data_IF_021331677270
#
_entry.id   IF_021331677270
#
_cell.length_a   1.000
_cell.length_b   1.000
_cell.length_c   1.000
_cell.angle_alpha   90.00
_cell.angle_beta   90.00
_cell.angle_gamma   90.00
#
_symmetry.space_group_name_H-M   'P 1'
#
loop_
_entity.id
_entity.type
_entity.pdbx_description
1 polymer ?
#
# COMPACT_ATOMS: atom_id res chain seq x y z
N UNK A 1 0.34 9.86 -30.35
CA UNK A 1 -0.58 9.17 -29.60
C UNK A 1 0.14 9.55 -28.24
N UNK A 2 -1.13 10.31 -27.48
CA UNK A 2 -0.68 10.35 -26.21
C UNK A 2 -1.38 9.51 -24.94
N UNK A 3 -1.16 8.67 -24.21
CA UNK A 3 -1.68 7.71 -23.05
C UNK A 3 -1.40 8.43 -21.71
N UNK A 4 -2.25 8.41 -20.65
CA UNK A 4 -1.94 9.07 -19.31
C UNK A 4 -2.51 7.79 -18.63
N UNK A 5 -1.83 7.41 -17.32
CA UNK A 5 -2.30 6.42 -16.67
C UNK A 5 -3.44 6.33 -16.07
N UNK A 6 -4.52 5.99 -15.60
CA UNK A 6 -5.90 6.25 -14.66
C UNK A 6 -5.29 5.78 -13.51
N UNK A 7 -5.84 7.32 -13.04
CA UNK A 7 -5.86 6.81 -11.18
C UNK A 7 -6.61 5.52 -10.86
N UNK A 8 -5.35 5.34 -9.29
CA UNK A 8 -5.71 4.14 -9.30
C UNK A 8 -5.98 3.95 -7.99
N UNK A 9 -6.88 3.66 -6.99
CA UNK A 9 -7.16 3.33 -5.81
C UNK A 9 -6.14 2.06 -4.57
N UNK A 10 -5.39 2.08 -4.46
CA UNK A 10 -5.00 0.74 -3.86
C UNK A 10 -4.75 0.77 -2.26
N UNK A 11 -4.78 -0.20 -1.62
CA UNK A 11 -4.12 -1.05 0.14
C UNK A 11 -3.14 -0.90 0.03
N UNK A 12 -2.59 -0.46 1.39
CA UNK A 12 -1.37 -0.23 1.96
C UNK A 12 -1.49 -0.27 3.42
N UNK A 13 -0.44 -0.80 3.54
CA UNK A 13 -0.16 -0.95 5.45
C UNK A 13 1.18 -0.59 5.29
N UNK A 14 1.70 -0.02 6.42
CA UNK A 14 3.31 -0.05 6.85
C UNK A 14 3.35 -0.84 8.14
N UNK A 15 4.36 -1.28 8.16
CA UNK A 15 5.06 -2.47 9.15
C UNK A 15 5.90 -1.65 10.24
N UNK A 16 5.26 -2.07 10.93
CA UNK A 16 6.65 -1.50 12.37
C UNK A 16 7.22 -2.49 12.59
N UNK A 17 7.39 -3.36 12.08
CA UNK A 17 8.64 -4.33 12.32
C UNK A 17 8.35 -5.29 13.20
N UNK A 18 6.97 -4.85 14.37
CA UNK A 18 7.13 -5.94 15.37
C UNK A 18 5.70 -6.51 15.08
N UNK A 19 4.18 -5.97 14.89
CA UNK A 19 3.41 -6.73 14.87
C UNK A 19 3.02 -7.68 13.46
N UNK A 20 3.50 -8.86 13.71
CA UNK A 20 2.96 -10.10 12.66
C UNK A 20 1.35 -10.47 12.58
N UNK A 21 0.68 -10.43 13.31
CA UNK A 21 -0.59 -10.59 13.57
C UNK A 21 -1.12 -9.48 12.64
N UNK A 22 -1.24 -8.25 12.36
CA UNK A 22 -1.59 -7.20 11.60
C UNK A 22 -1.08 -7.53 10.06
N UNK A 23 0.19 -7.63 9.66
CA UNK A 23 0.55 -8.32 8.74
C UNK A 23 0.03 -9.14 8.51
N UNK A 24 -0.43 -10.29 8.56
CA UNK A 24 -0.61 -11.84 8.09
C UNK A 24 -2.18 -11.48 8.56
N UNK A 25 -2.91 -10.61 8.89
CA UNK A 25 -4.35 -10.01 8.55
C UNK A 25 -4.13 -9.66 7.12
N UNK A 26 -3.43 -8.61 6.72
CA UNK A 26 -3.73 -7.86 5.54
C UNK A 26 -2.90 -8.75 4.19
N UNK A 27 -1.92 -9.40 4.47
CA UNK A 27 -1.01 -10.37 3.37
C UNK A 27 -1.03 -11.84 3.22
N UNK A 28 -2.13 -12.18 4.32
CA UNK A 28 -2.56 -13.96 4.36
C UNK A 28 -1.42 -14.84 3.87
N UNK A 29 -1.56 -15.51 2.62
CA UNK A 29 -1.02 -16.27 2.56
C UNK A 29 0.40 -15.75 1.53
N UNK A 30 0.45 -14.49 0.98
CA UNK A 30 1.66 -14.08 1.22
C UNK A 30 2.52 -13.78 1.66
N UNK A 31 2.29 -14.01 3.30
CA UNK A 31 3.39 -14.24 4.31
C UNK A 31 4.16 -15.04 4.13
N UNK A 32 5.16 -14.85 3.59
CA UNK A 32 6.42 -16.14 4.36
C UNK A 32 7.72 -15.73 4.85
N UNK A 33 7.95 -16.92 6.26
CA UNK A 33 8.88 -16.79 7.02
C UNK A 33 9.98 -17.17 6.46
N UNK A 34 11.51 -16.85 6.24
CA UNK A 34 12.14 -17.84 5.29
C UNK A 34 13.31 -17.59 6.03
N UNK A 35 14.05 -18.62 6.68
CA UNK A 35 15.44 -17.99 7.48
C UNK A 35 15.08 -17.02 8.67
N UNK A 36 14.24 -17.13 9.10
CA UNK A 36 13.84 -15.81 9.95
C UNK A 36 13.48 -14.62 9.62
N UNK A 37 13.57 -14.68 8.38
CA UNK A 37 13.51 -13.66 7.78
C UNK A 37 11.51 -13.43 7.50
N UNK A 38 11.36 -12.03 7.13
CA UNK A 38 9.91 -12.25 7.22
C UNK A 38 9.44 -11.52 5.67
N UNK A 39 9.21 -12.32 4.44
CA UNK A 39 9.10 -11.68 3.30
C UNK A 39 7.82 -12.12 2.65
N UNK A 40 7.35 -11.57 1.77
CA UNK A 40 6.31 -11.41 1.45
C UNK A 40 6.43 -12.18 -0.41
N UNK A 41 5.49 -12.47 -0.49
CA UNK A 41 5.61 -13.74 -1.81
C UNK A 41 5.00 -12.78 -3.16
N UNK A 42 5.62 -12.74 -4.06
CA UNK A 42 5.18 -11.56 -4.93
C UNK A 42 5.27 -11.98 -6.20
N UNK A 43 4.65 -11.88 -7.49
CA UNK A 43 4.89 -12.25 -8.76
C UNK A 43 6.09 -12.38 -9.17
N UNK A 44 7.13 -11.99 -8.73
CA UNK A 44 8.45 -11.89 -8.96
C UNK A 44 9.55 -12.71 -8.13
N UNK A 45 8.67 -13.50 -7.16
CA UNK A 45 8.98 -14.36 -6.05
C UNK A 45 9.37 -13.67 -5.10
N UNK A 46 9.88 -13.88 -3.86
CA UNK A 46 9.92 -13.58 -2.06
C UNK A 46 10.41 -12.47 -2.33
N UNK A 47 10.53 -11.43 -1.24
CA UNK A 47 10.81 -10.31 -1.46
C UNK A 47 10.74 -9.58 0.33
N UNK A 48 11.89 -9.78 0.99
CA UNK A 48 12.19 -9.10 2.77
C UNK A 48 11.56 -8.16 2.56
N UNK A 49 10.84 -7.84 3.82
CA UNK A 49 10.57 -6.41 4.27
C UNK A 49 11.69 -6.04 5.80
N UNK A 50 11.23 -5.41 5.49
CA UNK A 50 11.61 -4.66 7.01
C UNK A 50 10.95 -3.27 7.90
N UNK A 51 11.38 -3.02 8.81
CA UNK A 51 10.35 -2.47 9.48
C UNK A 51 10.34 -0.93 8.97
N UNK A 52 9.26 -0.36 9.13
CA UNK A 52 8.92 0.78 8.45
C UNK A 52 8.52 0.93 6.36
N UNK A 53 8.84 -0.71 6.06
CA UNK A 53 8.54 -0.63 4.69
C UNK A 53 6.79 -0.64 4.81
N UNK A 54 6.36 -0.69 3.53
CA UNK A 54 4.75 -0.40 3.28
C UNK A 54 4.74 -1.45 2.45
N UNK A 55 3.24 -2.54 2.97
CA UNK A 55 3.51 -3.65 1.84
C UNK A 55 1.62 -2.98 1.15
N UNK A 56 2.01 -3.07 -0.16
CA UNK A 56 0.85 -2.33 -1.05
C UNK A 56 0.11 -3.85 -1.62
N UNK A 57 -1.33 -3.73 -1.40
CA UNK A 57 -2.29 -4.48 -2.05
C UNK A 57 -2.71 -3.88 -3.61
N UNK A 58 -2.08 -4.85 -4.53
CA UNK A 58 -2.31 -3.98 -6.21
C UNK A 58 -4.21 -4.54 -6.23
N UNK A 59 -4.67 -4.02 -7.69
CA UNK A 59 -5.78 -4.05 -7.80
C UNK A 59 -5.86 -5.75 -8.38
N UNK A 60 -5.18 -6.85 -8.67
CA UNK A 60 -5.05 -7.77 -9.03
C UNK A 60 -5.30 -8.75 -7.25
N UNK A 61 -5.44 -8.39 -6.77
CA UNK A 61 -5.13 -8.26 -5.39
C UNK A 61 -3.50 -9.18 -4.93
N UNK A 62 -2.57 -9.04 -5.57
CA UNK A 62 -1.20 -9.29 -5.67
C UNK A 62 -0.55 -8.25 -4.45
N UNK A 63 0.34 -8.92 -3.73
CA UNK A 63 1.26 -8.07 -2.68
C UNK A 63 2.80 -7.61 -2.94
N UNK A 64 3.13 -6.60 -2.92
CA UNK A 64 4.73 -6.28 -2.86
C UNK A 64 4.95 -5.51 -2.03
N UNK A 65 6.12 -5.25 -1.43
CA UNK A 65 7.08 -4.27 -0.45
C UNK A 65 7.17 -3.08 -1.47
N UNK A 66 7.08 -2.43 -0.50
CA UNK A 66 7.69 -0.32 -1.59
C UNK A 66 8.33 0.15 0.07
N UNK A 67 9.36 0.59 -0.28
CA UNK A 67 10.42 1.58 0.79
C UNK A 67 9.40 2.90 1.27
N UNK A 68 9.37 3.40 2.41
CA UNK A 68 8.76 4.20 2.53
C UNK A 68 8.99 5.96 1.92
N UNK A 69 10.32 6.09 1.57
CA UNK A 69 10.74 6.94 0.94
C UNK A 69 9.91 7.01 -1.17
N UNK A 70 9.59 6.17 -1.38
CA UNK A 70 9.51 5.90 -2.27
C UNK A 70 7.63 5.77 -2.61
N UNK A 71 7.81 5.03 -1.42
CA UNK A 71 5.90 5.18 -1.12
C UNK A 71 5.15 6.37 -1.22
N UNK A 72 6.02 7.25 -0.63
CA UNK A 72 5.74 8.07 -0.30
C UNK A 72 5.61 9.69 -1.10
N UNK A 73 6.55 9.08 -2.00
CA UNK A 73 6.51 10.36 -3.39
C UNK A 73 5.50 9.51 -4.41
N UNK A 74 5.08 8.23 -4.20
CA UNK A 74 4.17 7.98 -5.46
C UNK A 74 2.94 7.86 -5.11
N UNK A 75 2.27 8.19 -3.72
CA UNK A 75 1.04 7.51 -3.56
C UNK A 75 1.06 8.67 -2.66
N UNK A 76 -0.56 8.84 -2.35
CA UNK A 76 -0.96 9.93 -1.39
C UNK A 76 -2.36 9.20 -0.23
N UNK A 77 -2.48 9.37 0.73
CA UNK A 77 -3.58 8.72 1.56
C UNK A 77 -4.86 10.03 1.13
N UNK A 78 -5.98 8.61 0.73
CA UNK A 78 -7.33 9.19 0.28
C UNK A 78 -8.07 8.95 1.51
N UNK A 79 -7.63 8.12 2.76
CA UNK A 79 -9.13 8.87 3.83
C UNK A 79 -9.70 9.68 3.78
N UNK A 80 -9.20 11.29 3.80
CA UNK A 80 -9.20 12.49 4.71
C UNK A 80 -10.00 12.71 3.86
N UNK A 81 -9.97 12.88 2.80
CA UNK A 81 -10.91 13.30 1.09
C UNK A 81 -11.86 12.53 1.74
N UNK A 82 -12.28 11.32 1.84
CA UNK A 82 -13.49 10.14 2.04
C UNK A 82 -14.18 11.18 3.60
N UNK A 83 -13.51 10.78 4.22
CA UNK A 83 -14.26 11.52 6.06
C UNK A 83 -15.14 13.15 5.75
N UNK A 84 -14.73 14.17 4.61
CA UNK A 84 -15.23 14.73 4.42
C UNK A 84 -16.70 14.87 3.77
N UNK A 85 -16.99 13.66 3.52
CA UNK A 85 -17.77 13.43 2.38
C UNK A 85 -18.41 14.46 2.34
N UNK A 86 -18.00 15.19 3.00
CA UNK A 86 -18.20 15.39 2.71
C UNK A 86 -17.97 16.20 1.88
N UNK A 87 -17.33 16.42 2.23
CA UNK A 87 -17.35 16.84 1.10
C UNK A 87 -17.09 17.16 0.70
N UNK A 88 -16.78 17.42 0.71
CA UNK A 88 -16.90 17.76 0.25
C UNK A 88 -16.39 18.27 -0.66
N UNK A 89 -16.13 18.55 -0.65
CA UNK A 89 -16.19 18.71 -1.37
C UNK A 89 -15.63 18.90 -1.52
N UNK A 90 -15.41 18.82 -1.21
CA UNK A 90 -15.02 20.21 -1.86
C UNK A 90 -14.34 19.34 -2.29
N UNK A 91 -14.27 20.03 -1.55
CA UNK A 91 -13.42 19.82 -2.22
C UNK A 91 -13.12 19.61 -2.46
N UNK A 92 -12.79 19.82 -2.11
CA UNK A 92 -12.52 20.02 -3.28
C UNK A 92 -12.27 19.47 -3.68
N UNK A 93 -12.16 20.12 -3.17
CA UNK A 93 -11.87 19.83 -4.57
C UNK A 93 -11.79 20.20 -4.76
N UNK A 94 -11.36 19.68 -4.32
CA UNK A 94 -11.38 20.73 -4.81
C UNK A 94 -11.06 20.16 -5.67
N UNK A 95 -10.63 20.27 -4.83
CA UNK A 95 -10.54 20.49 -5.50
C UNK A 95 -10.29 20.25 -6.08
N UNK A 96 -10.53 20.12 -5.65
CA UNK A 96 -10.71 19.86 -6.60
C UNK A 96 -10.07 19.77 -6.79
N UNK A 97 -10.50 19.90 -6.58
CA UNK A 97 -10.19 19.27 -6.71
C UNK A 97 -10.12 19.02 -7.17
#
# INVERSE_FOLDING_TARGET
MKYRKKPVVIEAMQWDGRDLLELSAFVGESLVVDSGAICIETLEGLHKISAGDFVIKGIKGEFYPCKPDIFEKTYELCEEAEKNGRNDSVGVSEMQG
#
